data_IF_290077422095
#
_entry.id   IF_290077422095
#
_cell.length_a   1.000
_cell.length_b   1.000
_cell.length_c   1.000
_cell.angle_alpha   90.00
_cell.angle_beta   90.00
_cell.angle_gamma   90.00
#
_symmetry.space_group_name_H-M   'P 1'
#
loop_
_entity.id
_entity.type
_entity.pdbx_description
1 polymer ?
#
# COMPACT_ATOMS: atom_id res chain seq x y z
N UNK A 1 -23.87 20.40 -25.61
CA UNK A 1 -22.80 20.86 -25.02
C UNK A 1 -22.51 19.11 -24.37
N UNK A 2 -21.81 18.68 -25.39
CA UNK A 2 -21.49 17.21 -24.89
C UNK A 2 -19.50 17.28 -24.40
N UNK A 3 -19.57 16.93 -23.22
CA UNK A 3 -18.29 17.47 -22.45
C UNK A 3 -17.70 15.50 -22.64
N UNK A 4 -16.80 15.17 -23.41
CA UNK A 4 -16.10 13.64 -23.55
C UNK A 4 -15.28 14.13 -22.67
N UNK A 5 -16.05 12.96 -21.20
CA UNK A 5 -14.64 12.11 -20.55
C UNK A 5 -13.85 10.88 -21.71
N UNK A 6 -12.69 11.41 -21.18
CA UNK A 6 -11.36 10.19 -22.26
C UNK A 6 -11.43 9.70 -20.65
N UNK A 7 -11.59 8.66 -20.81
CA UNK A 7 -11.28 7.41 -20.28
C UNK A 7 -9.40 7.34 -19.67
N UNK A 8 -9.61 6.79 -18.49
CA UNK A 8 -8.59 6.01 -18.02
C UNK A 8 -8.97 4.68 -18.22
N UNK A 9 -8.19 3.80 -19.86
CA UNK A 9 -8.76 2.80 -19.19
C UNK A 9 -7.64 1.66 -19.25
N UNK A 10 -8.31 1.09 -18.20
CA UNK A 10 -8.36 -0.39 -17.39
C UNK A 10 -6.61 -1.07 -16.56
N UNK A 11 -5.95 -1.03 -15.56
CA UNK A 11 -6.13 -2.75 -14.96
C UNK A 11 -6.96 -2.72 -13.73
N UNK A 12 -8.09 -2.45 -13.86
CA UNK A 12 -9.20 -2.82 -12.17
C UNK A 12 -10.34 -3.87 -13.29
N UNK A 13 -9.92 -4.55 -13.66
CA UNK A 13 -11.30 -5.80 -14.10
C UNK A 13 -10.52 -7.10 -14.07
N UNK A 14 -10.35 -7.37 -12.21
CA UNK A 14 -10.75 -8.54 -11.20
C UNK A 14 -11.37 -7.81 -9.82
N UNK A 15 -12.23 -7.64 -9.49
CA UNK A 15 -13.03 -6.90 -8.50
C UNK A 15 -13.62 -5.76 -8.96
N UNK A 16 -15.40 -6.14 -9.19
CA UNK A 16 -16.42 -5.41 -8.71
C UNK A 16 -17.41 -5.71 -9.82
N UNK A 17 -18.49 -5.98 -9.39
CA UNK A 17 -19.73 -5.73 -10.01
C UNK A 17 -21.02 -4.95 -9.66
N UNK A 18 -21.93 -3.92 -9.83
CA UNK A 18 -22.66 -3.09 -9.02
C UNK A 18 -23.84 -3.83 -9.89
N UNK A 19 -25.03 -3.65 -9.04
CA UNK A 19 -26.32 -3.54 -9.14
C UNK A 19 -27.28 -2.54 -9.91
N UNK A 20 -27.52 -2.70 -11.26
CA UNK A 20 -29.60 -2.27 -11.16
C UNK A 20 -29.85 -2.96 -12.75
N UNK A 21 -30.91 -3.92 -12.68
CA UNK A 21 -31.62 -4.21 -13.54
C UNK A 21 -31.82 -4.01 -14.98
N UNK A 22 -31.22 -5.07 -15.69
CA UNK A 22 -32.03 -5.93 -16.74
C UNK A 22 -31.46 -7.23 -17.09
N UNK A 23 -31.37 -8.21 -17.20
CA UNK A 23 -31.20 -9.25 -17.56
C UNK A 23 -30.21 -9.90 -18.09
N UNK A 24 -29.15 -10.57 -17.06
CA UNK A 24 -27.68 -11.38 -17.93
C UNK A 24 -27.33 -12.72 -16.77
N UNK A 25 -26.99 -14.01 -17.00
CA UNK A 25 -26.21 -14.95 -16.29
C UNK A 25 -26.28 -14.75 -15.27
N UNK A 26 -26.28 -15.85 -14.12
CA UNK A 26 -26.00 -15.81 -12.87
C UNK A 26 -24.90 -16.85 -12.87
N UNK A 27 -23.43 -15.87 -11.69
CA UNK A 27 -22.53 -16.59 -11.42
C UNK A 27 -22.63 -16.75 -10.00
N UNK A 28 -21.16 -17.14 -9.14
CA UNK A 28 -21.23 -17.58 -7.56
C UNK A 28 -21.44 -16.64 -6.88
N UNK A 29 -21.95 -16.61 -5.53
CA UNK A 29 -21.43 -15.74 -4.69
C UNK A 29 -20.48 -15.97 -3.29
N UNK A 30 -20.05 -15.72 -3.25
CA UNK A 30 -18.79 -15.25 -2.45
C UNK A 30 -19.40 -15.04 -0.68
N UNK A 31 -19.30 -16.18 0.28
CA UNK A 31 -19.81 -15.82 1.67
C UNK A 31 -18.48 -16.08 2.54
N UNK A 32 -17.99 -14.90 3.28
CA UNK A 32 -17.44 -15.19 4.84
C UNK A 32 -17.85 -15.64 6.12
N UNK A 33 -17.59 -16.93 6.49
CA UNK A 33 -17.87 -17.12 8.02
C UNK A 33 -16.53 -17.00 8.83
N UNK A 34 -16.93 -15.81 9.89
CA UNK A 34 -16.22 -14.82 10.55
C UNK A 34 -15.60 -16.31 12.01
N UNK A 35 -16.65 -17.59 12.06
CA UNK A 35 -16.69 -18.68 13.17
C UNK A 35 -15.31 -19.80 12.79
N UNK A 36 -15.33 -19.84 11.55
CA UNK A 36 -14.35 -20.84 11.06
C UNK A 36 -12.96 -20.14 9.92
N UNK A 37 -13.65 -19.29 10.05
CA UNK A 37 -12.32 -18.17 8.91
C UNK A 37 -11.89 -18.61 7.81
N UNK A 38 -13.45 -19.64 7.26
CA UNK A 38 -13.60 -19.88 5.50
C UNK A 38 -13.75 -18.81 5.12
N UNK A 39 -13.72 -18.59 4.00
CA UNK A 39 -14.23 -17.79 2.09
C UNK A 39 -14.63 -18.94 1.39
N UNK A 40 -16.20 -19.29 1.71
CA UNK A 40 -17.17 -20.36 0.73
C UNK A 40 -17.56 -19.75 -0.47
N UNK A 41 -17.46 -20.29 -1.49
CA UNK A 41 -18.20 -20.53 -2.65
C UNK A 41 -19.25 -21.55 -2.34
N UNK A 42 -20.47 -21.12 -2.47
CA UNK A 42 -21.72 -21.74 -2.62
C UNK A 42 -22.19 -22.18 -3.36
N UNK A 43 -21.52 -23.27 -4.08
CA UNK A 43 -22.34 -24.09 -4.58
C UNK A 43 -22.82 -25.62 -3.98
N UNK A 44 -24.60 -25.72 -4.19
CA UNK A 44 -24.97 -26.71 -3.51
C UNK A 44 -24.14 -27.69 -4.32
N UNK A 45 -23.56 -28.67 -3.79
CA UNK A 45 -23.93 -29.86 -3.14
C UNK A 45 -22.83 -30.47 -2.36
N UNK A 46 -23.52 -32.01 -1.81
CA UNK A 46 -23.16 -32.86 -0.65
C UNK A 46 -21.59 -33.25 -1.02
N UNK A 47 -21.10 -33.78 0.67
CA UNK A 47 -20.50 -34.80 1.10
C UNK A 47 -18.31 -34.63 1.10
N UNK A 48 -18.41 -34.42 2.46
CA UNK A 48 -17.27 -35.48 3.07
C UNK A 48 -16.04 -34.48 3.22
N UNK A 49 -15.67 -34.34 4.29
CA UNK A 49 -13.89 -33.98 5.21
C UNK A 49 -13.51 -35.33 5.25
N UNK A 50 -12.46 -35.37 5.28
CA UNK A 50 -11.36 -35.99 5.74
C UNK A 50 -9.69 -35.29 6.41
N UNK A 51 -9.14 -35.19 7.24
CA UNK A 51 -8.05 -34.64 7.35
C UNK A 51 -7.30 -35.71 8.36
N UNK A 52 -5.96 -35.60 7.76
CA UNK A 52 -4.93 -36.87 8.77
C UNK A 52 -3.54 -35.85 9.03
N UNK A 53 -2.89 -36.09 9.88
CA UNK A 53 -1.97 -35.04 10.12
C UNK A 53 -0.37 -35.72 10.28
N UNK A 54 0.65 -34.59 9.46
CA UNK A 54 1.88 -35.03 10.16
C UNK A 54 2.98 -35.26 10.07
N UNK A 55 4.33 -33.92 10.23
CA UNK A 55 5.20 -34.22 9.25
C UNK A 55 6.44 -34.57 10.19
N UNK A 56 7.58 -35.17 9.38
CA UNK A 56 8.95 -35.37 10.07
C UNK A 56 9.78 -34.50 8.92
N UNK A 57 10.58 -33.83 8.82
CA UNK A 57 11.97 -33.74 8.05
C UNK A 57 12.64 -33.37 8.82
N UNK A 58 14.33 -34.05 8.55
CA UNK A 58 15.46 -33.77 9.56
C UNK A 58 16.00 -33.21 8.59
N UNK A 59 16.39 -31.44 9.01
CA UNK A 59 17.26 -30.75 8.31
C UNK A 59 18.67 -31.17 8.21
N UNK A 60 19.04 -31.24 6.77
CA UNK A 60 20.56 -31.27 6.73
C UNK A 60 20.84 -30.73 5.02
N UNK A 61 21.41 -29.81 5.22
CA UNK A 61 21.93 -28.98 3.54
C UNK A 61 21.49 -27.37 3.30
N UNK A 62 22.77 -26.91 4.12
CA UNK A 62 22.38 -25.58 3.37
C UNK A 62 22.65 -25.32 1.93
N UNK A 63 21.56 -24.71 1.67
CA UNK A 63 20.63 -24.21 0.57
C UNK A 63 20.79 -23.15 -0.35
N UNK A 64 21.83 -22.39 -1.55
CA UNK A 64 21.98 -21.20 -1.90
C UNK A 64 20.86 -20.69 -2.37
N UNK A 65 20.77 -19.92 -1.61
CA UNK A 65 19.55 -18.40 -1.74
C UNK A 65 19.45 -17.92 -2.85
N UNK A 66 18.88 -17.62 -3.94
CA UNK A 66 18.34 -16.78 -4.36
C UNK A 66 17.04 -17.27 -5.08
N UNK A 67 15.99 -17.11 -5.55
CA UNK A 67 14.87 -17.30 -6.11
C UNK A 67 13.36 -17.04 -5.58
N UNK A 68 12.78 -16.73 -4.22
CA UNK A 68 12.06 -16.83 -3.44
C UNK A 68 10.57 -15.87 -3.59
N UNK A 69 11.03 -14.75 -4.70
CA UNK A 69 9.33 -14.36 -5.11
C UNK A 69 10.02 -13.92 -6.51
N UNK A 70 8.42 -14.01 -6.87
CA UNK A 70 8.04 -13.76 -8.46
C UNK A 70 7.60 -12.46 -8.99
N UNK A 71 7.03 -11.65 -8.18
CA UNK A 71 7.18 -10.10 -8.29
C UNK A 71 6.25 -9.66 -6.94
N UNK A 72 7.08 -7.99 -6.42
CA UNK A 72 5.83 -7.52 -5.46
C UNK A 72 4.93 -6.71 -5.93
N UNK A 73 3.52 -6.79 -5.60
CA UNK A 73 2.58 -6.52 -6.15
C UNK A 73 2.27 -4.99 -5.79
N UNK A 74 2.58 -4.36 -5.08
CA UNK A 74 2.05 -3.11 -4.71
C UNK A 74 1.42 -2.44 -3.42
N UNK A 75 1.25 -1.39 -3.35
CA UNK A 75 0.70 -0.74 -1.99
C UNK A 75 -0.74 -0.65 -2.48
N UNK A 76 -1.06 -0.40 -2.10
CA UNK A 76 -3.25 -0.46 -1.86
C UNK A 76 -4.08 0.10 -0.97
N UNK A 77 -4.60 0.80 -1.17
CA UNK A 77 -5.78 1.32 0.06
C UNK A 77 -7.50 1.57 -0.08
N UNK A 78 -8.14 0.82 0.97
CA UNK A 78 -9.29 0.69 0.31
C UNK A 78 -10.20 0.90 1.10
N UNK A 79 -9.87 0.66 2.17
CA UNK A 79 -10.83 0.62 3.33
C UNK A 79 -11.52 2.22 3.95
N UNK A 80 -12.51 2.05 4.75
CA UNK A 80 -13.56 3.15 5.57
C UNK A 80 -13.13 2.57 6.60
N UNK A 81 -12.76 3.84 7.03
CA UNK A 81 -12.76 4.22 8.07
C UNK A 81 -14.38 4.55 9.33
N UNK A 82 -14.05 3.72 10.16
CA UNK A 82 -15.83 3.84 10.96
C UNK A 82 -15.56 4.42 11.94
N UNK A 83 -16.27 5.81 11.95
CA UNK A 83 -16.34 6.57 13.35
C UNK A 83 -16.84 5.46 14.85
N UNK A 84 -15.75 6.07 15.74
CA UNK A 84 -15.72 5.60 16.96
C UNK A 84 -16.87 5.66 17.95
N UNK A 85 -17.68 6.82 17.19
CA UNK A 85 -19.13 7.07 18.18
C UNK A 85 -20.08 7.50 17.00
N UNK A 86 -21.43 7.47 17.09
CA UNK A 86 -22.27 8.13 15.79
C UNK A 86 -22.20 9.54 15.84
N UNK A 87 -22.16 9.95 15.01
CA UNK A 87 -21.64 11.53 14.47
C UNK A 87 -23.24 12.19 14.67
N UNK A 88 -23.33 13.19 15.60
CA UNK A 88 -24.45 13.75 15.92
C UNK A 88 -24.41 14.60 14.44
N UNK A 89 -25.97 15.08 13.63
CA UNK A 89 -26.37 15.67 12.17
C UNK A 89 -25.27 15.03 11.00
N UNK A 90 -24.56 13.89 11.17
CA UNK A 90 -23.95 13.07 10.27
C UNK A 90 -22.76 13.56 9.47
N UNK A 91 -22.81 15.06 9.60
CA UNK A 91 -21.50 15.70 8.82
C UNK A 91 -20.57 15.79 9.45
N UNK A 92 -19.16 15.84 8.42
CA UNK A 92 -18.20 16.47 8.34
C UNK A 92 -17.73 17.67 7.44
N UNK A 93 -17.24 18.23 8.15
CA UNK A 93 -16.93 19.83 7.47
C UNK A 93 -15.54 19.73 7.10
N UNK A 94 -14.86 19.48 6.17
CA UNK A 94 -13.38 19.96 5.54
C UNK A 94 -12.51 21.10 5.50
N UNK A 95 -12.04 22.02 6.38
CA UNK A 95 -11.64 23.43 5.62
C UNK A 95 -9.95 23.19 5.54
N UNK A 96 -9.25 24.53 4.74
CA UNK A 96 -7.90 25.28 5.41
C UNK A 96 -8.04 26.23 5.53
N UNK A 97 -7.11 26.38 6.55
CA UNK A 97 -6.44 27.34 6.93
C UNK A 97 -5.29 27.85 7.11
N UNK A 98 -4.74 28.85 6.93
CA UNK A 98 -2.98 29.30 7.05
C UNK A 98 -2.99 29.63 8.32
N UNK A 99 -2.18 29.14 9.32
CA UNK A 99 -1.83 29.79 10.42
C UNK A 99 -0.54 31.13 10.71
N UNK A 100 -0.74 31.66 11.47
CA UNK A 100 0.02 32.91 11.65
C UNK A 100 1.15 32.58 11.04
N UNK A 101 2.25 31.71 10.84
CA UNK A 101 3.63 31.74 10.53
C UNK A 101 3.17 31.12 8.96
N UNK A 102 1.75 31.12 8.24
CA UNK A 102 1.36 31.03 6.78
C UNK A 102 1.60 29.22 6.61
N UNK A 103 2.01 28.32 7.43
CA UNK A 103 1.84 27.29 7.45
C UNK A 103 -0.14 26.77 6.92
N UNK A 104 0.50 25.73 6.70
CA UNK A 104 -0.97 25.19 6.34
C UNK A 104 -1.59 24.04 7.20
N UNK A 105 -2.27 24.71 7.81
CA UNK A 105 -3.68 23.98 8.64
C UNK A 105 -4.80 22.77 7.94
N UNK A 106 -4.97 21.61 8.16
CA UNK A 106 -6.40 21.22 8.00
C UNK A 106 -6.57 20.97 9.08
N UNK A 107 -8.32 21.38 8.58
CA UNK A 107 -9.25 21.12 9.73
C UNK A 107 -9.86 20.23 9.67
N UNK A 108 -10.71 19.63 10.23
CA UNK A 108 -11.95 18.87 10.20
C UNK A 108 -13.09 18.94 11.23
N UNK A 109 -14.42 19.66 11.01
CA UNK A 109 -15.17 19.66 11.89
C UNK A 109 -16.19 18.54 11.89
N UNK A 110 -16.41 17.52 13.23
CA UNK A 110 -16.95 16.40 13.21
C UNK A 110 -17.78 16.76 14.16
N UNK A 111 -19.62 16.73 14.05
CA UNK A 111 -20.20 17.04 14.36
C UNK A 111 -20.36 18.39 15.31
N UNK A 112 -19.78 19.02 16.24
CA UNK A 112 -19.47 20.11 16.97
C UNK A 112 -18.07 20.42 17.34
N UNK A 113 -17.39 18.94 17.13
CA UNK A 113 -15.93 19.48 17.35
C UNK A 113 -15.15 19.98 16.13
N UNK A 114 -14.26 21.01 16.36
CA UNK A 114 -13.49 21.50 15.29
C UNK A 114 -11.99 20.22 15.52
N UNK A 115 -10.98 19.39 15.05
CA UNK A 115 -10.38 19.13 15.15
C UNK A 115 -9.06 19.20 14.28
N UNK A 116 -8.03 18.84 14.32
CA UNK A 116 -6.76 19.10 13.46
C UNK A 116 -6.00 17.30 13.89
N UNK A 117 -4.95 17.77 12.53
CA UNK A 117 -4.02 16.23 13.15
C UNK A 117 -2.43 16.38 13.03
N UNK A 118 -1.88 15.44 13.96
CA UNK A 118 -0.60 16.01 13.74
C UNK A 118 0.71 15.56 12.43
N UNK A 119 -0.11 15.06 12.02
CA UNK A 119 0.31 14.93 10.54
C UNK A 119 0.15 16.21 9.22
N UNK A 120 1.44 16.28 8.89
CA UNK A 120 1.66 17.24 7.86
C UNK A 120 0.08 17.57 6.68
N UNK A 121 0.05 18.82 6.81
CA UNK A 121 -0.88 19.06 5.91
C UNK A 121 -1.02 18.91 4.87
N UNK A 122 0.46 18.48 4.17
CA UNK A 122 0.57 18.08 2.70
C UNK A 122 -0.07 16.67 2.86
N UNK A 123 0.29 16.14 3.63
CA UNK A 123 0.24 14.13 3.81
C UNK A 123 -1.43 14.09 3.48
N UNK A 124 -2.08 15.28 4.24
CA UNK A 124 -3.80 14.86 4.14
C UNK A 124 -3.85 15.43 2.66
N UNK A 125 -3.42 16.78 2.21
CA UNK A 125 -3.37 17.01 0.75
C UNK A 125 -3.63 15.94 -0.08
N UNK A 126 -2.53 14.98 -0.04
CA UNK A 126 -2.47 14.17 -0.90
C UNK A 126 -3.51 12.66 -0.84
N UNK A 127 -3.59 12.63 0.80
CA UNK A 127 -4.74 11.41 0.92
C UNK A 127 -6.16 11.91 0.58
N UNK A 128 -6.57 12.95 0.54
CA UNK A 128 -7.78 13.54 0.38
C UNK A 128 -8.10 13.59 -1.55
N UNK A 129 -6.90 14.23 -2.40
CA UNK A 129 -6.79 13.68 -3.62
C UNK A 129 -6.86 12.56 -4.05
N UNK A 130 -6.18 11.03 -3.20
CA UNK A 130 -6.04 10.13 -3.88
C UNK A 130 -7.60 9.75 -3.21
N UNK A 131 -8.34 9.84 -2.04
CA UNK A 131 -9.78 9.32 -2.00
C UNK A 131 -10.51 9.76 -3.23
N UNK A 132 -10.09 11.06 -2.76
CA UNK A 132 -11.10 11.50 -4.53
C UNK A 132 -11.42 10.68 -5.68
N UNK A 133 -10.62 9.58 -6.46
CA UNK A 133 -10.15 9.00 -7.35
C UNK A 133 -10.90 7.80 -7.05
N UNK A 134 -11.32 6.74 -8.34
CA UNK A 134 -11.55 5.84 -8.60
C UNK A 134 -11.04 4.53 -8.00
N UNK A 135 -9.74 5.11 -8.10
CA UNK A 135 -8.42 3.94 -7.48
C UNK A 135 -7.57 3.89 -6.52
N UNK A 136 -8.00 2.35 -6.38
CA UNK A 136 -7.22 2.00 -4.72
C UNK A 136 -6.19 1.76 -4.72
N UNK A 137 -5.21 1.41 -5.87
CA UNK A 137 -4.07 1.11 -5.92
C UNK A 137 -2.92 2.51 -6.07
N UNK A 138 -2.33 2.68 -4.97
CA UNK A 138 -1.74 3.69 -4.23
C UNK A 138 0.29 3.64 -5.62
N UNK A 139 0.60 2.56 -5.53
CA UNK A 139 1.94 1.91 -6.13
C UNK A 139 1.65 0.62 -6.56
N UNK A 140 2.12 0.47 -7.77
CA UNK A 140 1.95 -1.06 -8.82
C UNK A 140 3.26 -1.46 -9.06
N UNK A 141 3.89 -2.47 -8.76
CA UNK A 141 4.91 -2.95 -9.66
C UNK A 141 4.83 -4.18 -10.57
N UNK A 142 5.31 -3.79 -11.61
CA UNK A 142 4.84 -4.30 -12.68
C UNK A 142 5.92 -5.62 -13.37
N UNK A 143 6.45 -6.74 -13.55
CA UNK A 143 7.55 -7.28 -14.01
C UNK A 143 7.48 -7.11 -15.69
N UNK A 144 6.97 -6.30 -16.38
CA UNK A 144 7.01 -6.01 -17.56
C UNK A 144 6.82 -4.45 -17.92
N UNK A 145 7.23 -4.12 -19.00
CA UNK A 145 6.75 -3.20 -19.73
C UNK A 145 5.65 -2.72 -20.30
N UNK A 146 5.28 -2.06 -20.14
CA UNK A 146 3.48 -1.44 -20.38
C UNK A 146 3.65 -0.47 -21.96
N UNK A 147 4.24 0.14 -21.99
CA UNK A 147 4.41 1.36 -23.45
C UNK A 147 5.73 0.55 -24.45
N UNK A 148 4.98 1.22 -25.24
CA UNK A 148 6.83 1.30 -26.49
C UNK A 148 7.71 2.10 -25.64
N UNK A 149 7.85 3.52 -25.27
CA UNK A 149 8.95 3.93 -24.40
C UNK A 149 9.47 2.97 -23.48
N UNK A 150 8.87 2.31 -22.95
CA UNK A 150 9.65 1.65 -21.54
C UNK A 150 10.21 0.16 -22.22
N UNK A 151 10.14 -0.45 -23.11
CA UNK A 151 10.45 -1.44 -24.09
C UNK A 151 11.71 -0.98 -24.58
N UNK A 152 11.89 0.18 -25.27
CA UNK A 152 13.16 0.68 -25.88
C UNK A 152 14.17 1.15 -24.56
N UNK A 153 13.64 2.15 -23.56
CA UNK A 153 14.15 2.38 -22.42
C UNK A 153 14.54 0.57 -21.64
N UNK A 154 13.95 -0.17 -21.84
CA UNK A 154 14.59 -1.73 -20.80
C UNK A 154 15.56 -2.20 -21.73
N UNK A 155 15.54 -1.48 -22.98
CA UNK A 155 16.38 -2.43 -23.81
C UNK A 155 18.19 -1.26 -23.81
N UNK A 156 17.54 -0.45 -23.61
CA UNK A 156 18.89 0.08 -23.58
C UNK A 156 19.52 0.15 -22.06
N UNK A 157 18.50 -0.40 -20.67
CA UNK A 157 19.02 -0.43 -19.89
C UNK A 157 19.65 -1.74 -19.52
N UNK A 158 19.37 -2.48 -20.20
CA UNK A 158 19.94 -4.21 -20.47
C UNK A 158 21.35 -3.73 -20.81
N UNK A 159 21.82 -2.88 -22.33
CA UNK A 159 22.45 -2.79 -22.72
C UNK A 159 23.55 -2.35 -22.34
N UNK A 160 23.70 -1.32 -21.22
CA UNK A 160 24.14 -0.44 -20.49
C UNK A 160 24.86 -1.40 -18.74
N UNK A 161 23.77 -1.73 -18.70
CA UNK A 161 23.99 -2.63 -17.34
C UNK A 161 24.33 -4.34 -17.38
N UNK A 162 24.31 -5.00 -18.48
CA UNK A 162 24.42 -6.12 -18.98
C UNK A 162 22.45 -6.96 -18.74
N UNK A 163 22.49 -7.79 -19.73
CA UNK A 163 21.19 -8.55 -20.04
C UNK A 163 20.55 -9.62 -18.27
N UNK A 164 21.68 -9.39 -17.60
CA UNK A 164 21.23 -10.15 -16.45
C UNK A 164 19.98 -9.72 -15.25
N UNK A 165 19.86 -8.02 -15.63
CA UNK A 165 18.86 -7.46 -14.28
C UNK A 165 17.69 -7.27 -15.18
N UNK A 166 16.66 -7.86 -13.82
CA UNK A 166 15.27 -7.31 -13.61
C UNK A 166 14.74 -6.18 -13.59
N UNK A 167 14.42 -5.40 -14.36
CA UNK A 167 14.08 -4.02 -13.77
C UNK A 167 11.83 -4.82 -13.77
N UNK A 168 11.67 -3.66 -12.26
CA UNK A 168 10.62 -3.87 -11.86
C UNK A 168 9.77 -2.40 -12.46
N UNK A 169 8.99 -2.09 -13.00
CA UNK A 169 8.17 -1.00 -13.65
C UNK A 169 7.41 -0.67 -12.64
N UNK A 170 7.22 0.93 -12.11
CA UNK A 170 6.63 1.44 -11.33
C UNK A 170 5.18 2.12 -11.88
N UNK A 171 4.48 2.16 -10.93
CA UNK A 171 2.94 3.41 -11.37
C UNK A 171 2.60 3.71 -10.56
N UNK A 172 2.35 4.89 -10.24
CA UNK A 172 1.84 5.70 -9.14
C UNK A 172 0.15 6.00 -9.57
N UNK A 173 -0.57 6.15 -8.31
CA UNK A 173 -1.46 6.84 -8.49
C UNK A 173 -1.13 8.26 -9.20
N UNK A 174 -2.31 8.97 -9.79
CA UNK A 174 -1.79 10.35 -9.93
C UNK A 174 -1.87 11.55 -8.59
N UNK A 175 -2.07 11.01 -7.53
CA UNK A 175 -2.06 11.67 -6.48
C UNK A 175 -0.93 11.41 -5.79
N UNK A 176 -0.09 10.48 -5.93
CA UNK A 176 1.20 10.36 -5.15
C UNK A 176 2.41 10.13 -5.94
N UNK A 177 2.13 10.56 -7.28
CA UNK A 177 3.05 10.51 -8.36
C UNK A 177 3.75 12.04 -7.94
N UNK A 178 5.26 12.04 -8.37
CA UNK A 178 5.96 12.64 -8.04
C UNK A 178 5.96 13.28 -6.64
N UNK A 179 5.58 13.26 -5.52
CA UNK A 179 5.18 13.51 -4.35
C UNK A 179 6.22 12.62 -3.11
N UNK A 180 6.66 13.21 -2.45
CA UNK A 180 7.19 12.80 -1.15
C UNK A 180 6.49 11.34 -0.51
N UNK A 181 5.31 11.70 -0.56
CA UNK A 181 4.47 10.27 0.18
C UNK A 181 4.51 8.82 -1.33
N UNK A 182 4.77 9.34 -2.45
CA UNK A 182 4.80 8.38 -3.68
C UNK A 182 6.03 7.48 -3.46
N UNK A 183 7.34 7.97 -3.10
CA UNK A 183 9.04 7.78 -2.68
C UNK A 183 8.27 6.91 -1.31
N UNK A 184 8.02 7.24 -0.43
CA UNK A 184 8.24 6.43 0.42
C UNK A 184 6.92 4.92 0.50
N UNK A 185 5.66 5.01 -0.09
CA UNK A 185 4.93 4.19 -0.72
C UNK A 185 5.39 3.32 -1.66
N UNK A 186 6.37 3.52 -2.40
CA UNK A 186 7.35 2.58 -3.36
C UNK A 186 8.35 2.18 -2.40
N UNK A 187 9.07 2.79 -1.28
CA UNK A 187 10.39 1.82 -0.58
C UNK A 187 9.53 1.33 0.44
N UNK A 188 7.98 1.17 0.63
CA UNK A 188 7.35 0.21 1.67
C UNK A 188 7.28 -0.95 0.62
N UNK A 189 6.97 -0.58 -0.40
CA UNK A 189 6.63 -2.26 -1.02
C UNK A 189 8.35 -2.93 -1.67
N UNK A 190 8.91 -2.44 -1.92
CA UNK A 190 10.17 -2.14 -2.61
C UNK A 190 10.66 -3.10 -1.24
N UNK A 191 10.88 -2.41 -0.01
CA UNK A 191 11.19 -3.36 1.45
C UNK A 191 11.28 -4.62 1.49
N UNK A 192 10.16 -5.20 1.32
CA UNK A 192 10.23 -7.08 0.75
C UNK A 192 11.06 -7.31 -0.49
N UNK A 193 11.52 -7.15 -1.41
CA UNK A 193 12.55 -7.25 -2.42
C UNK A 193 13.66 -7.19 -1.90
N UNK A 194 14.64 -6.17 -1.09
CA UNK A 194 15.45 -6.00 -0.62
C UNK A 194 15.68 -5.09 0.32
N UNK A 195 14.96 -5.42 1.59
CA UNK A 195 15.18 -5.15 2.99
C UNK A 195 16.20 -3.91 3.62
N UNK A 196 17.97 -5.11 2.84
CA UNK A 196 19.06 -4.54 3.42
C UNK A 196 19.63 -3.09 2.35
N UNK A 197 19.01 -3.18 1.08
CA UNK A 197 19.56 -2.19 0.36
C UNK A 197 18.74 -0.76 0.35
N UNK A 198 17.36 -1.18 0.85
CA UNK A 198 16.61 -0.02 1.24
C UNK A 198 16.68 0.90 2.08
N UNK A 199 17.09 0.25 3.34
CA UNK A 199 17.86 1.52 4.49
C UNK A 199 18.51 2.46 3.88
N UNK A 200 19.17 1.93 2.41
CA UNK A 200 20.46 2.87 1.97
C UNK A 200 19.98 3.61 1.21
N UNK A 201 18.26 3.42 0.27
CA UNK A 201 18.06 4.09 -0.69
C UNK A 201 17.43 5.85 -0.11
N UNK A 202 17.32 5.96 1.29
CA UNK A 202 16.64 7.32 1.37
C UNK A 202 17.45 7.81 2.38
N UNK A 203 19.04 7.26 2.55
CA UNK A 203 19.99 7.98 2.94
C UNK A 203 20.56 8.51 1.85
N UNK A 204 20.53 9.94 1.83
CA UNK A 204 21.29 10.99 1.37
C UNK A 204 20.34 11.51 -0.49
N UNK A 205 18.91 10.60 -0.65
CA UNK A 205 18.66 11.00 -1.88
C UNK A 205 17.57 12.39 -1.35
N UNK A 206 17.01 12.21 0.30
CA UNK A 206 16.16 13.06 0.96
C UNK A 206 16.50 13.87 2.18
N UNK A 207 16.72 15.44 2.03
CA UNK A 207 17.47 16.57 2.79
C UNK A 207 16.04 16.50 3.43
N UNK A 208 15.76 15.54 4.93
CA UNK A 208 14.69 15.59 5.85
C UNK A 208 14.54 16.54 6.39
N UNK A 209 15.32 17.16 6.69
CA UNK A 209 15.09 18.69 7.23
C UNK A 209 14.87 19.52 6.66
N UNK A 210 14.54 19.98 5.50
CA UNK A 210 13.88 20.65 4.77
C UNK A 210 12.45 20.50 4.53
N UNK A 211 11.56 19.24 5.23
CA UNK A 211 10.24 19.16 5.57
C UNK A 211 9.61 19.45 6.24
N UNK A 212 9.20 20.35 6.80
CA UNK A 212 8.39 20.56 8.22
C UNK A 212 7.23 19.33 8.31
N UNK A 213 7.67 19.04 9.62
CA UNK A 213 6.62 17.74 10.51
C UNK A 213 7.44 16.15 10.66
N UNK A 214 8.50 16.51 9.97
CA UNK A 214 9.29 15.69 9.80
C UNK A 214 10.77 15.56 10.77
N UNK A 215 10.39 15.00 12.17
CA UNK A 215 11.46 15.14 13.08
C UNK A 215 12.13 13.40 12.62
N UNK A 216 13.09 13.61 12.20
CA UNK A 216 13.78 12.31 12.35
C UNK A 216 14.02 11.13 12.98
N UNK A 217 13.56 10.11 13.84
CA UNK A 217 13.94 9.68 14.45
C UNK A 217 15.12 9.09 14.77
N UNK A 218 15.91 9.24 15.35
CA UNK A 218 17.35 9.30 15.57
C UNK A 218 17.68 8.07 14.76
N UNK A 219 18.94 8.33 13.72
CA UNK A 219 19.34 6.86 12.65
C UNK A 219 20.38 5.97 13.32
N UNK A 220 19.78 5.13 14.03
CA UNK A 220 20.68 4.32 14.75
C UNK A 220 21.31 3.45 14.07
N UNK A 221 22.30 3.84 13.37
CA UNK A 221 23.11 3.39 12.10
C UNK A 221 23.83 2.26 11.79
N UNK A 222 24.10 1.47 12.87
CA UNK A 222 24.55 0.36 13.02
C UNK A 222 23.96 -1.17 13.63
N UNK A 223 23.03 -0.72 14.00
CA UNK A 223 21.91 -1.52 14.12
C UNK A 223 21.60 -2.24 12.03
N UNK A 224 22.47 -2.87 11.17
CA UNK A 224 21.83 -3.94 10.28
C UNK A 224 20.35 -4.60 10.79
N UNK A 225 19.36 -4.44 10.77
CA UNK A 225 18.35 -4.29 11.32
C UNK A 225 18.21 -5.96 11.81
N UNK A 226 18.53 -6.28 12.78
CA UNK A 226 18.19 -7.90 12.65
C UNK A 226 16.74 -7.81 12.55
N UNK A 227 15.97 -7.27 12.90
CA UNK A 227 14.22 -7.22 11.96
C UNK A 227 14.47 -7.48 10.15
N UNK A 228 15.14 -6.69 9.87
CA UNK A 228 15.60 -7.05 8.31
C UNK A 228 16.28 -8.45 8.27
N UNK A 229 17.36 -9.05 8.94
CA UNK A 229 17.46 -10.31 8.97
C UNK A 229 16.28 -11.22 9.31
N UNK A 230 15.90 -10.78 10.20
CA UNK A 230 14.77 -11.87 10.90
C UNK A 230 13.40 -12.20 9.26
N UNK A 231 13.30 -11.19 9.32
CA UNK A 231 12.15 -10.86 8.17
C UNK A 231 12.61 -11.71 7.05
N UNK A 232 13.79 -11.48 5.92
CA UNK A 232 14.16 -12.07 5.13
C UNK A 232 13.98 -13.59 5.45
N UNK A 233 14.70 -14.07 6.78
CA UNK A 233 14.45 -15.42 6.90
C UNK A 233 13.38 -15.75 6.92
N UNK A 234 11.98 -15.35 7.44
CA UNK A 234 10.65 -15.76 7.63
C UNK A 234 10.34 -15.57 6.13
N UNK A 235 10.79 -14.58 5.54
CA UNK A 235 10.32 -14.75 4.25
C UNK A 235 10.80 -16.10 3.43
N UNK A 236 11.81 -16.32 3.53
CA UNK A 236 12.56 -17.26 2.73
C UNK A 236 12.38 -19.03 2.90
N UNK A 237 12.12 -18.98 4.68
CA UNK A 237 11.68 -20.38 4.75
C UNK A 237 10.51 -20.59 4.32
N UNK A 238 9.57 -19.35 3.67
CA UNK A 238 7.91 -20.17 4.05
C UNK A 238 7.51 -19.39 2.48
N UNK A 239 8.23 -18.61 1.78
CA UNK A 239 7.82 -18.36 0.19
C UNK A 239 8.12 -18.79 -0.93
N UNK A 240 7.31 -19.32 -2.11
CA UNK A 240 7.97 -19.80 -3.10
C UNK A 240 7.75 -19.10 -4.41
N UNK A 241 8.28 -19.65 -5.19
CA UNK A 241 8.47 -19.26 -6.32
C UNK A 241 6.70 -18.73 -6.78
N UNK A 242 6.71 -17.38 -7.39
CA UNK A 242 5.14 -17.25 -7.43
C UNK A 242 4.29 -16.72 -6.60
N UNK A 243 4.96 -16.52 -5.34
CA UNK A 243 4.33 -15.68 -4.30
C UNK A 243 4.31 -14.29 -4.45
N UNK A 244 3.43 -13.22 -4.37
CA UNK A 244 3.30 -11.77 -4.09
C UNK A 244 3.03 -11.42 -2.99
N UNK A 245 3.43 -10.38 -2.87
CA UNK A 245 3.16 -9.89 -1.98
C UNK A 245 2.93 -8.42 -2.12
N UNK A 246 1.91 -7.76 -0.76
CA UNK A 246 1.17 -6.52 -1.06
C UNK A 246 1.11 -5.78 0.17
N UNK A 247 1.45 -4.51 0.43
CA UNK A 247 0.68 -4.05 1.79
C UNK A 247 -0.32 -3.22 1.13
N UNK A 248 -1.60 -3.94 2.17
CA UNK A 248 -3.00 -3.35 2.13
C UNK A 248 -3.49 -3.08 3.39
N UNK A 249 -4.72 -2.03 3.05
CA UNK A 249 -5.45 -2.06 4.15
C UNK A 249 -7.05 -3.11 4.94
N UNK A 250 -6.74 -4.05 3.94
CA UNK A 250 -7.61 -5.12 4.48
C UNK A 250 -7.68 -5.82 6.01
N UNK A 251 -8.95 -5.96 6.18
CA UNK A 251 -8.67 -6.18 8.02
C UNK A 251 -8.61 -4.88 8.87
N UNK A 252 -7.41 -3.94 8.32
CA UNK A 252 -7.42 -2.92 9.34
C UNK A 252 -8.40 -2.59 10.46
N UNK A 253 -9.46 -2.85 10.37
CA UNK A 253 -10.90 -1.89 11.45
C UNK A 253 -10.33 -0.82 11.53
N UNK A 254 -10.12 0.14 10.38
CA UNK A 254 -9.90 1.86 11.27
C UNK A 254 -11.23 2.73 11.53
N UNK A 255 -10.67 3.10 12.62
CA UNK A 255 -11.85 4.04 13.72
C UNK A 255 -11.15 5.27 13.49
N UNK A 256 -12.11 6.36 13.32
CA UNK A 256 -11.89 7.60 13.74
C UNK A 256 -12.69 8.46 15.00
N UNK A 257 -12.16 9.35 15.44
CA UNK A 257 -12.66 10.07 16.58
C UNK A 257 -12.23 11.46 16.85
N UNK A 258 -13.03 11.94 17.19
CA UNK A 258 -12.43 13.85 17.84
C UNK A 258 -12.43 13.71 19.24
N UNK A 259 -11.13 13.98 19.54
CA UNK A 259 -10.50 13.72 21.04
C UNK A 259 -9.52 14.89 21.41
N UNK A 260 -9.64 15.97 22.76
CA UNK A 260 -9.00 17.02 22.39
C UNK A 260 -8.49 18.00 21.68
N UNK A 261 -9.59 18.17 20.70
CA UNK A 261 -9.38 19.12 19.57
C UNK A 261 -8.58 18.36 18.32
N UNK A 262 -7.93 17.33 18.50
CA UNK A 262 -7.30 15.98 17.84
C UNK A 262 -8.28 15.02 17.00
N UNK A 263 -7.84 14.74 15.59
CA UNK A 263 -8.55 14.12 15.02
C UNK A 263 -8.01 12.54 15.27
N UNK A 264 -8.02 11.88 15.63
CA UNK A 264 -7.56 10.59 15.97
C UNK A 264 -8.28 9.34 14.93
N UNK A 265 -7.15 8.89 13.96
CA UNK A 265 -7.60 7.79 13.14
C UNK A 265 -6.97 6.56 13.38
N UNK A 266 -7.15 5.22 13.88
CA UNK A 266 -6.83 4.28 14.67
C UNK A 266 -6.92 3.10 13.55
N UNK A 267 -5.92 1.96 13.18
CA UNK A 267 -5.63 0.67 12.42
C UNK A 267 -4.19 0.95 11.75
N UNK A 268 -4.30 0.43 10.97
CA UNK A 268 -2.64 0.55 10.60
C UNK A 268 -2.71 -0.27 9.51
N UNK A 269 -2.29 -0.67 8.04
CA UNK A 269 -1.93 -0.98 7.18
C UNK A 269 -1.41 -2.50 6.97
N UNK A 270 -1.12 -3.93 6.17
CA UNK A 270 -0.69 -4.98 6.70
C UNK A 270 0.08 -5.61 5.45
N UNK A 271 0.83 -6.16 5.46
CA UNK A 271 1.33 -6.89 3.97
C UNK A 271 0.58 -8.54 4.43
N UNK A 272 -0.04 -8.37 2.96
CA UNK A 272 -0.82 -9.46 2.82
C UNK A 272 0.05 -10.30 1.21
N UNK A 273 -0.10 -11.72 1.68
CA UNK A 273 0.91 -12.22 0.50
C UNK A 273 -0.23 -13.24 -0.40
N UNK A 274 -0.08 -13.08 -1.76
CA UNK A 274 -0.93 -14.19 -2.68
C UNK A 274 0.45 -14.81 -3.37
N UNK A 275 -0.47 -16.40 -3.97
CA UNK A 275 0.53 -17.23 -4.67
C UNK A 275 -0.51 -17.35 -6.12
N UNK A 276 -0.47 -17.09 -6.86
CA UNK A 276 -0.10 -17.24 -8.22
C UNK A 276 -0.41 -18.93 -8.60
N UNK A 277 -1.48 -19.63 -8.80
CA UNK A 277 -2.14 -20.95 -8.47
C UNK A 277 -2.46 -21.42 -10.41
N UNK A 278 -2.59 -20.67 -10.98
CA UNK A 278 -3.13 -20.81 -12.48
C UNK A 278 -3.48 -19.77 -13.27
N UNK A 279 -2.58 -19.30 -14.20
CA UNK A 279 -3.64 -18.52 -14.72
C UNK A 279 -3.81 -16.71 -14.63
N UNK A 280 -3.48 -16.46 -14.01
CA UNK A 280 -3.95 -15.46 -12.98
C UNK A 280 -4.55 -15.62 -12.25
N UNK A 281 -4.99 -16.65 -11.70
CA UNK A 281 -5.70 -16.95 -10.26
C UNK A 281 -4.84 -16.91 -9.24
N UNK A 282 -5.38 -15.94 -7.89
CA UNK A 282 -4.63 -15.73 -6.71
C UNK A 282 -4.97 -16.17 -5.78
N UNK A 283 -4.50 -16.74 -4.91
CA UNK A 283 -5.44 -17.41 -3.51
C UNK A 283 -4.09 -16.83 -2.49
N UNK A 284 -4.64 -16.68 -1.25
CA UNK A 284 -3.71 -16.20 -0.14
C UNK A 284 -2.96 -17.29 0.32
N UNK A 285 -1.36 -16.83 0.32
CA UNK A 285 0.10 -17.14 1.08
C UNK A 285 -0.59 -17.68 2.40
N UNK A 286 -1.65 -18.36 3.01
CA UNK A 286 -1.58 -18.43 4.30
C UNK A 286 -0.48 -18.78 5.52
N UNK A 287 0.31 -19.47 5.27
CA UNK A 287 1.62 -19.63 6.17
C UNK A 287 2.29 -18.52 5.91
N UNK A 288 2.24 -17.42 4.70
CA UNK A 288 2.98 -16.09 4.98
C UNK A 288 2.24 -15.16 5.89
N UNK A 289 0.83 -15.59 5.18
CA UNK A 289 0.06 -14.28 6.17
C UNK A 289 0.23 -14.72 7.54
N UNK A 290 0.34 -15.57 8.21
CA UNK A 290 0.27 -15.94 9.39
C UNK A 290 1.54 -15.09 10.08
N UNK A 291 2.47 -15.80 9.28
CA UNK A 291 3.71 -15.62 10.12
C UNK A 291 4.15 -13.67 10.03
N UNK A 292 3.66 -13.18 8.67
CA UNK A 292 3.32 -11.97 8.54
C UNK A 292 2.40 -10.98 9.91
N UNK A 293 1.76 -11.40 10.04
CA UNK A 293 0.68 -10.92 11.24
C UNK A 293 1.31 -11.58 12.69
N UNK A 294 2.00 -12.20 12.79
CA UNK A 294 2.47 -12.68 14.28
C UNK A 294 4.13 -11.82 13.65
N UNK A 295 5.12 -11.54 12.79
CA UNK A 295 6.31 -10.69 12.82
C UNK A 295 5.47 -9.23 12.31
N UNK A 296 4.83 -8.48 12.60
CA UNK A 296 3.99 -7.34 11.71
C UNK A 296 5.08 -5.97 12.70
N UNK A 297 5.64 -6.44 13.37
CA UNK A 297 6.84 -5.17 14.30
C UNK A 297 7.94 -5.09 13.71
N UNK A 298 8.53 -5.95 12.82
CA UNK A 298 9.87 -6.23 11.97
C UNK A 298 9.51 -5.37 11.27
N UNK A 299 8.22 -4.93 10.26
CA UNK A 299 8.38 -4.44 9.69
C UNK A 299 8.57 -2.83 9.88
N UNK A 300 7.90 -2.66 10.62
CA UNK A 300 8.28 -1.32 11.65
C UNK A 300 9.63 -0.74 11.77
N UNK A 301 10.40 -1.53 12.61
CA UNK A 301 11.95 -2.25 12.91
C UNK A 301 12.97 -2.05 11.80
N UNK A 302 12.35 -2.23 10.40
CA UNK A 302 13.36 -1.84 9.11
C UNK A 302 13.35 -0.46 8.76
N UNK A 303 12.55 0.12 8.87
CA UNK A 303 12.43 1.85 8.47
C UNK A 303 10.93 2.13 8.98
N UNK A 304 11.19 2.55 10.35
CA UNK A 304 10.03 3.50 11.25
C UNK A 304 9.96 4.53 10.50
N UNK A 305 10.38 5.36 9.88
CA UNK A 305 9.69 6.16 9.14
C UNK A 305 8.69 6.35 8.24
N UNK A 306 9.13 5.24 7.16
CA UNK A 306 8.59 4.91 6.12
C UNK A 306 7.52 3.83 6.49
N UNK A 307 7.47 3.36 7.53
CA UNK A 307 6.14 2.74 8.19
C UNK A 307 5.45 3.71 8.76
N UNK A 308 5.76 4.22 9.43
CA UNK A 308 4.82 5.33 10.43
C UNK A 308 4.32 6.75 8.79
N UNK A 309 4.98 6.85 8.23
CA UNK A 309 4.40 7.56 6.79
C UNK A 309 3.42 7.01 6.55
N UNK A 310 3.36 5.61 5.89
CA UNK A 310 2.30 4.98 4.94
C UNK A 310 1.54 4.47 6.28
N UNK A 311 1.47 4.52 7.37
CA UNK A 311 0.39 4.25 8.08
C UNK A 311 -0.60 5.17 8.26
N UNK A 312 0.15 6.53 8.38
CA UNK A 312 -0.60 7.94 8.71
C UNK A 312 -0.84 8.23 7.22
N UNK A 313 -0.45 7.63 6.55
CA UNK A 313 -1.59 8.33 4.70
C UNK A 313 -2.61 7.37 4.80
N UNK A 314 -2.37 5.64 5.19
CA UNK A 314 -3.36 4.86 4.86
C UNK A 314 -4.19 5.46 6.02
N UNK A 315 -4.44 5.76 7.15
CA UNK A 315 -5.52 6.36 7.90
C UNK A 315 -5.78 7.36 7.63
N UNK A 316 -5.21 8.49 6.85
CA UNK A 316 -6.09 9.56 6.33
C UNK A 316 -7.00 9.06 5.31
N UNK A 317 -6.38 8.57 3.96
CA UNK A 317 -7.40 8.07 3.07
C UNK A 317 -8.29 7.27 3.67
N UNK A 318 -8.29 6.14 4.61
CA UNK A 318 -9.45 5.45 5.37
C UNK A 318 -10.61 6.52 5.72
N UNK A 319 -10.05 7.68 6.48
CA UNK A 319 -10.86 8.76 6.93
C UNK A 319 -11.72 9.51 5.54
N UNK A 320 -10.74 9.66 4.46
CA UNK A 320 -11.24 10.67 3.29
C UNK A 320 -12.14 9.76 2.76
N UNK A 321 -12.23 8.42 2.57
CA UNK A 321 -12.94 7.45 1.88
C UNK A 321 -14.35 7.31 2.74
N UNK A 322 -14.50 7.10 4.14
CA UNK A 322 -15.59 7.76 4.48
C UNK A 322 -16.39 8.91 4.46
N UNK A 323 -15.31 10.30 4.29
CA UNK A 323 -16.52 11.77 3.78
C UNK A 323 -16.71 11.58 2.24
N UNK A 324 -15.69 10.50 1.26
CA UNK A 324 -16.59 10.17 0.01
C UNK A 324 -17.91 9.39 -0.09
N UNK A 325 -17.74 8.64 0.88
CA UNK A 325 -19.01 7.81 0.78
C UNK A 325 -20.09 8.08 1.22
N UNK A 326 -19.76 9.07 2.56
CA UNK A 326 -21.27 10.05 3.23
C UNK A 326 -21.57 11.49 2.55
N UNK A 327 -20.39 12.12 2.23
CA UNK A 327 -20.95 13.01 1.39
C UNK A 327 -19.63 13.42 0.39
N UNK A 328 -19.75 13.29 -0.66
CA UNK A 328 -18.49 13.24 -2.02
C UNK A 328 -18.82 14.69 -2.44
N UNK A 329 -19.52 15.69 -2.23
CA UNK A 329 -19.62 17.04 -2.51
C UNK A 329 -19.00 17.63 -1.75
N UNK A 330 -18.75 17.45 -0.49
CA UNK A 330 -17.41 17.87 1.01
C UNK A 330 -16.37 17.56 0.18
N UNK A 331 -15.64 16.41 0.13
CA UNK A 331 -14.64 15.79 -0.69
C UNK A 331 -14.08 16.51 -2.07
N UNK A 332 -15.21 16.76 -2.48
CA UNK A 332 -14.60 17.35 -4.11
C UNK A 332 -14.57 18.59 -3.58
N UNK A 333 -15.58 19.63 -2.96
CA UNK A 333 -14.92 21.02 -2.69
C UNK A 333 -13.76 21.24 -1.74
N UNK A 334 -13.45 20.41 -0.83
CA UNK A 334 -12.27 20.62 -0.21
C UNK A 334 -11.04 20.47 -1.19
N UNK A 335 -10.93 19.39 -1.64
CA UNK A 335 -10.11 18.87 -2.87
C UNK A 335 -9.70 20.22 -3.79
N UNK A 336 -10.58 20.80 -4.61
CA UNK A 336 -10.94 22.04 -5.15
C UNK A 336 -9.77 23.24 -3.88
N UNK A 337 -10.14 23.13 -3.13
CA UNK A 337 -9.71 24.52 -1.95
C UNK A 337 -8.52 24.03 -2.11
N UNK A 338 -7.73 22.79 -2.03
CA UNK A 338 -5.93 22.42 -1.86
C UNK A 338 -5.27 23.57 -2.76
N UNK A 339 -5.62 24.07 -3.91
CA UNK A 339 -4.79 24.43 -4.70
C UNK A 339 -3.48 25.00 -4.27
N UNK A 340 -3.73 26.19 -3.53
CA UNK A 340 -2.39 26.70 -2.47
C UNK A 340 -1.25 25.79 -1.75
N UNK A 341 -2.24 24.68 -1.36
CA UNK A 341 -1.25 23.14 -0.50
C UNK A 341 -0.76 22.48 -1.85
N UNK A 342 -1.32 22.57 -2.69
CA UNK A 342 -0.39 21.65 -3.76
C UNK A 342 0.62 22.10 -3.83
N UNK A 343 0.87 23.44 -4.05
CA UNK A 343 1.86 24.78 -4.46
C UNK A 343 3.62 24.25 -3.21
N UNK A 344 3.14 23.60 -2.44
CA UNK A 344 3.60 23.62 -1.19
C UNK A 344 4.51 21.98 -1.12
N UNK A 345 3.61 20.95 -1.76
CA UNK A 345 3.81 19.58 -1.33
C UNK A 345 5.22 19.41 -1.96
N UNK A 346 6.03 18.74 -0.87
CA UNK A 346 7.43 18.22 -0.85
C UNK A 346 7.55 17.35 -2.40
N UNK A 347 7.94 17.96 -3.16
CA UNK A 347 8.25 16.99 -4.96
C UNK A 347 9.66 16.01 -4.43
N UNK A 348 9.11 15.20 -4.89
CA UNK A 348 10.44 14.08 -5.45
C UNK A 348 10.15 13.10 -6.58
N UNK A 349 10.89 13.36 -7.58
CA UNK A 349 10.84 12.75 -8.53
C UNK A 349 10.70 11.35 -8.66
N UNK A 350 9.71 10.14 -8.81
CA UNK A 350 9.70 9.29 -8.20
C UNK A 350 9.91 8.10 -9.31
N UNK A 351 10.91 7.58 -8.81
CA UNK A 351 11.37 6.65 -10.27
C UNK A 351 10.42 5.29 -10.40
N UNK A 352 10.82 5.71 -11.82
CA UNK A 352 9.53 4.70 -12.91
C UNK A 352 9.76 3.32 -13.24
N UNK A 353 11.10 3.34 -12.67
CA UNK A 353 11.57 1.62 -12.44
C UNK A 353 12.78 1.41 -11.89
N UNK A 354 13.00 0.28 -10.90
CA UNK A 354 13.47 -0.23 -9.75
C UNK A 354 14.45 -1.41 -10.50
N UNK A 355 15.79 -1.41 -10.24
CA UNK A 355 16.38 -2.45 -11.25
C UNK A 355 16.40 -3.68 -9.96
N UNK A 356 16.32 -4.75 -9.65
CA UNK A 356 16.29 -5.69 -8.98
C UNK A 356 17.68 -5.80 -8.61
N UNK A 357 18.59 -6.58 -7.16
CA UNK A 357 19.71 -6.61 -7.84
C UNK A 357 19.89 -8.42 -8.18
N UNK A 358 20.96 -8.53 -9.47
CA UNK A 358 21.61 -9.74 -9.67
C UNK A 358 21.97 -10.88 -8.87
N UNK A 359 21.25 -11.97 -8.92
CA UNK A 359 21.63 -13.03 -8.24
C UNK A 359 23.07 -13.29 -7.89
N UNK A 360 23.79 -13.65 -7.25
CA UNK A 360 25.37 -13.65 -7.15
C UNK A 360 25.56 -15.10 -8.15
N UNK A 361 26.68 -14.62 -8.43
CA UNK A 361 27.31 -15.78 -9.74
C UNK A 361 27.48 -17.31 -8.92
N UNK A 362 26.34 -18.30 -9.49
CA UNK A 362 26.77 -19.89 -9.14
C UNK A 362 28.19 -19.80 -9.50
N UNK A 363 28.96 -19.87 -8.50
CA UNK A 363 30.59 -20.19 -8.32
C UNK A 363 30.28 -21.59 -9.54
N UNK A 364 30.53 -21.50 -10.88
CA UNK A 364 30.71 -22.84 -11.12
C UNK A 364 31.89 -23.65 -10.36
N UNK A 365 31.37 -24.68 -9.80
CA UNK A 365 32.43 -25.59 -9.12
C UNK A 365 32.32 -27.09 -9.97
#
# INVERSE_FOLDING_TARGET
>A
MITSRAKCQTLATLFAVSFLSTVVFAGPVISYDPQTSAVRLVEKNEVGSKVTSQFRVKAKGTQEVSQAYGSVAGVLFQATAQPSRPIKNGSIELAYRLDGNHDAILVATIGQNEVTSEVPAWVWAVAARFANHDCTGAVTLLDRPQSVSEKIFERRWRVENGTRGRLLWVRYHPAVDDTLIGFFLLTADAMLADPEKLRTMTDGLVDFDKYSGYSMMTRDGKRKSQAAYALNAIIKLKSRPGDYAMLNDLDSGFRFEAVNGKLNVSGVPSYHFAREVQGGIFRAAHQLNVASAENRHLFHDINPLVNKTVADFSRLVAFFNYVAETDPEELDAFVQSLGPVFDRIPTLETPIAVPLANPPRRGGQ
#
